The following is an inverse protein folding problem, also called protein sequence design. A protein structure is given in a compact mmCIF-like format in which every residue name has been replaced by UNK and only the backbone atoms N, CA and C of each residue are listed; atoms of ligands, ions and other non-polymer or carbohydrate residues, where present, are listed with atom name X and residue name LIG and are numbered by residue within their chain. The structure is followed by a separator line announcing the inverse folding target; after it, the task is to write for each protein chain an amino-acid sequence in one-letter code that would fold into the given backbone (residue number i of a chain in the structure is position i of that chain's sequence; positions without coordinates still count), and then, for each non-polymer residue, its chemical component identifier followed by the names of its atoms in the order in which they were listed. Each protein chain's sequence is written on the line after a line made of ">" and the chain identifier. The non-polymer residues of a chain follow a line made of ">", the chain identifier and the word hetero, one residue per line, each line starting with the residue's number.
data_IF_974152730283
#
_entry.id   IF_974152730283
#
_cell.length_a   1.000
_cell.length_b   1.000
_cell.length_c   1.000
_cell.angle_alpha   90.00
_cell.angle_beta   90.00
_cell.angle_gamma   90.00
#
_symmetry.space_group_name_H-M   'P 1'
#
loop_
_entity.id
_entity.type
_entity.pdbx_description
1 polymer ?
#
# COMPACT_ATOMS: atom_id res chain seq x y z
N UNK A 1 -6.81 4.80 11.38
CA UNK A 1 -8.22 6.06 11.38
C UNK A 1 -8.82 6.92 12.65
N UNK A 2 -8.96 8.01 12.75
CA UNK A 2 -9.39 8.50 13.94
C UNK A 2 -11.07 8.63 14.09
N UNK A 3 -11.44 8.44 15.23
CA UNK A 3 -12.73 8.30 15.45
C UNK A 3 -14.02 9.46 14.92
N UNK A 4 -12.98 10.67 14.34
CA UNK A 4 -14.00 11.87 13.81
C UNK A 4 -14.02 11.93 12.50
N UNK A 5 -12.85 10.73 11.79
CA UNK A 5 -12.45 10.58 10.04
C UNK A 5 -13.67 9.43 10.12
N UNK A 6 -13.50 8.56 11.04
CA UNK A 6 -14.30 7.82 10.33
C UNK A 6 -16.17 7.93 10.49
N UNK A 7 -16.69 9.02 11.04
CA UNK A 7 -18.14 9.45 10.83
C UNK A 7 -17.98 10.50 10.09
N UNK A 8 -16.94 11.01 9.13
CA UNK A 8 -17.01 12.04 8.12
C UNK A 8 -17.08 11.24 7.01
N UNK A 9 -16.68 9.98 6.70
CA UNK A 9 -16.71 8.86 5.93
C UNK A 9 -18.22 8.66 6.07
N UNK A 10 -18.92 8.43 7.32
CA UNK A 10 -20.33 7.71 7.16
C UNK A 10 -20.89 9.07 6.80
N UNK A 11 -21.01 9.99 6.94
CA UNK A 11 -21.83 11.33 6.40
C UNK A 11 -21.57 11.41 5.55
N UNK A 12 -20.39 11.47 4.34
CA UNK A 12 -20.07 10.94 3.08
C UNK A 12 -20.73 10.21 2.34
N UNK A 13 -20.95 8.89 2.49
CA UNK A 13 -21.74 7.73 1.88
C UNK A 13 -23.57 8.15 2.15
N UNK A 14 -23.45 8.79 2.66
CA UNK A 14 -24.73 9.06 3.75
C UNK A 14 -25.41 10.04 2.44
N UNK A 15 -24.57 10.98 2.23
CA UNK A 15 -25.26 12.09 1.50
C UNK A 15 -25.15 11.17 -0.21
N UNK A 16 -23.88 10.46 -0.70
CA UNK A 16 -23.69 10.03 -1.65
C UNK A 16 -25.39 9.04 -1.84
N UNK A 17 -25.66 8.38 -1.09
CA UNK A 17 -26.78 7.92 -1.10
C UNK A 17 -28.19 8.89 -1.41
N UNK A 18 -28.07 9.55 -0.52
CA UNK A 18 -29.60 10.54 -0.98
C UNK A 18 -29.57 11.25 -2.20
N UNK A 19 -28.13 11.39 -2.62
CA UNK A 19 -28.14 11.93 -4.15
C UNK A 19 -27.85 11.07 -5.12
N UNK A 20 -27.96 9.67 -5.19
CA UNK A 20 -28.05 9.17 -5.77
C UNK A 20 -29.68 8.46 -5.85
N UNK A 21 -30.38 8.57 -5.04
CA UNK A 21 -31.64 8.59 -4.54
C UNK A 21 -32.32 10.05 -5.24
N UNK A 22 -32.30 11.03 -5.25
CA UNK A 22 -32.80 11.84 -5.75
C UNK A 22 -32.65 11.97 -7.56
N UNK A 23 -31.06 11.29 -8.27
CA UNK A 23 -31.07 11.35 -9.10
C UNK A 23 -31.61 10.56 -10.04
N UNK A 24 -31.69 9.02 -9.31
CA UNK A 24 -32.83 8.08 -9.65
C UNK A 24 -33.96 8.47 -9.73
N UNK A 25 -34.97 9.50 -9.06
CA UNK A 25 -35.76 10.25 -8.97
C UNK A 25 -36.04 11.23 -10.13
N UNK A 26 -35.08 12.05 -10.51
CA UNK A 26 -35.33 12.65 -11.43
C UNK A 26 -35.54 12.63 -12.95
N UNK A 27 -34.64 11.02 -12.94
CA UNK A 27 -35.08 10.18 -14.41
C UNK A 27 -36.16 9.29 -14.54
N UNK A 28 -37.04 9.08 -13.79
CA UNK A 28 -38.31 9.03 -13.73
C UNK A 28 -38.72 7.43 -13.13
N UNK A 29 -37.69 7.04 -12.05
CA UNK A 29 -38.53 5.94 -11.43
C UNK A 29 -38.85 6.46 -10.24
N UNK A 30 -39.73 5.82 -9.84
CA UNK A 30 -40.77 5.82 -8.44
C UNK A 30 -40.37 5.53 -7.25
N UNK A 31 -40.69 5.99 -6.31
CA UNK A 31 -39.92 5.89 -4.63
C UNK A 31 -39.12 4.89 -4.68
N UNK A 32 -40.12 3.49 -4.41
CA UNK A 32 -39.57 2.04 -4.08
C UNK A 32 -38.79 1.75 -4.98
N UNK A 33 -38.58 1.84 -6.30
CA UNK A 33 -37.57 1.15 -7.29
C UNK A 33 -35.75 2.51 -7.12
N UNK A 34 -36.42 4.05 -7.04
CA UNK A 34 -35.50 4.44 -6.62
C UNK A 34 -34.60 4.18 -5.29
N UNK A 35 -35.13 3.78 -4.46
CA UNK A 35 -34.68 3.49 -3.50
C UNK A 35 -33.45 1.78 -3.42
N UNK A 36 -34.17 0.91 -4.22
CA UNK A 36 -33.71 -0.20 -4.42
C UNK A 36 -32.72 0.06 -5.41
N UNK A 37 -32.44 0.98 -6.72
CA UNK A 37 -31.69 0.91 -7.41
C UNK A 37 -30.28 1.85 -6.60
N UNK A 38 -30.34 2.98 -6.12
CA UNK A 38 -29.74 3.89 -5.07
C UNK A 38 -28.32 2.67 -4.22
N UNK A 39 -29.35 1.67 -3.31
CA UNK A 39 -28.75 0.81 -2.86
C UNK A 39 -27.97 -0.12 -3.38
N UNK A 40 -28.28 -0.83 -4.65
CA UNK A 40 -27.67 -1.61 -5.71
C UNK A 40 -26.91 -1.10 -5.90
N UNK A 41 -26.34 0.59 -6.47
CA UNK A 41 -25.59 1.07 -6.72
C UNK A 41 -24.37 0.85 -5.42
N UNK A 42 -25.11 1.51 -4.29
CA UNK A 42 -23.67 0.95 -3.01
C UNK A 42 -23.33 -0.17 -3.05
N UNK A 43 -23.95 -1.25 -3.30
CA UNK A 43 -23.62 -2.54 -3.09
C UNK A 43 -22.51 -2.87 -4.10
N UNK A 44 -22.74 -2.71 -5.51
CA UNK A 44 -21.85 -2.39 -6.56
C UNK A 44 -20.76 -1.79 -6.15
N UNK A 45 -20.57 -0.83 -5.47
CA UNK A 45 -19.28 0.17 -4.88
C UNK A 45 -18.52 -0.57 -3.80
N UNK A 46 -19.40 -1.16 -3.11
CA UNK A 46 -18.84 -2.15 -1.62
C UNK A 46 -17.92 -3.37 -2.52
N UNK A 47 -18.76 -3.90 -3.57
CA UNK A 47 -18.25 -5.30 -4.70
C UNK A 47 -16.69 -5.33 -5.42
N UNK A 48 -16.64 -3.77 -5.62
CA UNK A 48 -15.15 -3.08 -6.55
C UNK A 48 -14.49 -3.03 -5.27
N UNK A 49 -14.74 -2.26 -4.45
CA UNK A 49 -13.71 -1.97 -3.16
C UNK A 49 -13.04 -3.26 -2.74
N UNK A 50 -14.08 -4.41 -2.64
CA UNK A 50 -13.58 -5.60 -2.07
C UNK A 50 -12.34 -6.23 -2.65
N UNK A 51 -12.91 -6.96 -4.58
CA UNK A 51 -12.55 -7.24 -5.47
C UNK A 51 -10.77 -6.07 -5.44
N UNK A 52 -11.28 -5.00 -5.48
CA UNK A 52 -10.09 -4.46 -5.66
C UNK A 52 -8.70 -4.58 -4.49
N UNK A 53 -8.96 -4.87 -3.32
CA UNK A 53 -8.21 -5.15 -2.54
C UNK A 53 -7.74 -6.92 -1.94
N UNK A 54 -8.93 -7.84 -2.85
CA UNK A 54 -8.33 -9.27 -3.34
C UNK A 54 -7.37 -9.23 -4.38
N UNK A 55 -7.67 -8.11 -5.21
CA UNK A 55 -6.59 -7.83 -6.29
C UNK A 55 -4.95 -7.62 -6.09
N UNK A 56 -4.97 -6.38 -4.99
CA UNK A 56 -4.14 -6.12 -4.60
C UNK A 56 -2.94 -7.29 -4.03
N UNK A 57 -4.11 -7.87 -2.62
CA UNK A 57 -3.36 -8.93 -2.25
C UNK A 57 -2.60 -10.01 -2.86
N UNK A 58 -3.59 -10.42 -3.90
CA UNK A 58 -3.28 -11.66 -4.93
C UNK A 58 -1.40 -11.30 -5.58
N UNK A 59 -2.04 -9.93 -6.37
CA UNK A 59 -0.42 -9.27 -6.94
C UNK A 59 0.18 -8.78 -6.10
N UNK A 60 0.73 -9.05 -4.97
CA UNK A 60 1.70 -8.57 -4.14
C UNK A 60 1.80 -7.09 -4.03
N UNK A 61 0.78 -6.41 -4.68
CA UNK A 61 0.68 -4.81 -4.95
C UNK A 61 0.49 -4.18 -3.22
N UNK A 62 1.11 -4.52 -2.55
CA UNK A 62 0.87 -3.85 -0.80
C UNK A 62 1.96 -3.51 -0.53
N UNK A 63 0.97 -1.76 -0.54
CA UNK A 63 1.73 -1.06 0.23
C UNK A 63 3.05 -1.16 1.56
N UNK A 64 3.17 -2.36 2.27
CA UNK A 64 4.16 -2.35 3.11
C UNK A 64 5.17 -2.93 2.49
N UNK A 65 5.27 -3.86 1.62
CA UNK A 65 5.99 -5.10 0.82
C UNK A 65 6.85 -4.05 -0.48
N UNK A 66 5.67 -2.93 -0.96
CA UNK A 66 6.50 -2.01 -1.85
C UNK A 66 7.50 -1.19 -1.27
N UNK A 67 7.18 -0.71 0.14
CA UNK A 67 7.92 0.22 0.92
C UNK A 67 9.12 -0.16 1.50
N UNK A 68 8.48 -1.94 2.03
CA UNK A 68 9.84 -2.70 2.49
C UNK A 68 11.46 -2.91 1.40
N UNK A 69 10.63 -3.61 0.32
CA UNK A 69 11.37 -3.59 -0.98
C UNK A 69 12.31 -2.36 -1.57
N UNK A 70 11.47 -1.12 -1.68
CA UNK A 70 12.17 0.48 -1.46
C UNK A 70 13.05 0.92 -0.34
N UNK A 71 12.82 0.55 0.87
CA UNK A 71 13.84 0.77 1.52
C UNK A 71 15.36 -0.14 1.72
N UNK A 72 15.16 -1.24 1.49
CA UNK A 72 16.30 -2.51 1.09
C UNK A 72 16.98 -1.75 0.34
N UNK A 73 16.73 -1.78 -1.29
CA UNK A 73 16.87 -0.63 -2.40
C UNK A 73 17.55 0.05 -1.97
N UNK A 74 17.29 1.30 -1.75
CA UNK A 74 17.70 2.27 -1.20
C UNK A 74 19.07 2.26 -0.35
N UNK A 75 19.10 0.89 1.24
CA UNK A 75 20.08 1.09 1.82
C UNK A 75 20.81 0.24 1.06
N UNK A 76 20.80 -0.67 0.56
CA UNK A 76 21.55 -1.78 -0.40
C UNK A 76 23.11 -1.12 -0.87
N UNK A 77 21.93 0.07 -2.23
CA UNK A 77 23.34 0.75 -2.72
C UNK A 77 24.28 1.90 -2.04
N UNK A 78 23.66 2.11 -0.83
CA UNK A 78 24.27 3.13 -0.08
C UNK A 78 25.47 2.24 1.09
N UNK A 79 24.60 1.58 0.92
CA UNK A 79 25.74 0.87 2.10
C UNK A 79 26.80 0.31 1.46
N UNK A 80 26.54 -0.37 0.31
CA UNK A 80 28.02 -0.51 -0.64
C UNK A 80 28.63 0.09 -0.72
N UNK A 81 28.60 0.96 -1.32
CA UNK A 81 29.38 2.42 -1.65
C UNK A 81 30.40 3.03 -0.28
N UNK A 82 29.33 3.38 1.04
CA UNK A 82 29.65 3.38 2.26
C UNK A 82 30.91 2.25 2.64
N UNK A 83 31.00 1.00 2.80
CA UNK A 83 31.20 0.02 2.81
C UNK A 83 32.95 0.18 2.09
N UNK A 84 32.67 -0.23 0.99
CA UNK A 84 33.61 0.11 -0.19
C UNK A 84 34.77 1.49 0.43
N UNK A 85 34.49 2.41 0.34
CA UNK A 85 35.20 3.65 0.89
C UNK A 85 35.46 3.09 2.10
N UNK A 86 35.31 2.88 3.53
CA UNK A 86 35.95 2.54 4.16
C UNK A 86 36.71 1.50 4.36
N UNK A 87 36.54 0.40 3.70
CA UNK A 87 37.57 -0.28 3.33
C UNK A 87 39.08 0.28 2.76
N UNK A 88 38.83 1.01 1.48
CA UNK A 88 39.55 1.90 0.56
C UNK A 88 40.33 2.75 1.78
N UNK A 89 39.66 2.81 2.73
CA UNK A 89 40.60 3.72 3.66
C UNK A 89 41.36 3.08 4.87
N UNK A 90 41.18 2.07 4.87
CA UNK A 90 41.81 1.19 5.76
C UNK A 90 43.22 1.03 5.89
N UNK A 91 44.55 0.49 6.45
CA UNK A 91 45.71 0.07 6.07
C UNK A 91 45.82 -1.31 5.22
N UNK A 92 46.81 -1.62 4.36
CA UNK A 92 46.64 -2.93 3.58
C UNK A 92 46.88 -4.24 4.16
N UNK A 93 47.40 -3.89 6.02
CA UNK A 93 47.14 -5.35 6.93
C UNK A 93 45.92 -5.62 7.43
N UNK A 94 45.00 -4.23 7.37
CA UNK A 94 43.90 -4.17 7.97
C UNK A 94 42.44 -4.93 7.44
N UNK A 95 42.82 -4.46 5.86
CA UNK A 95 42.13 -4.59 4.91
C UNK A 95 42.48 -6.59 4.36
N UNK A 96 43.64 -7.18 4.63
CA UNK A 96 43.89 -8.27 4.82
C UNK A 96 43.47 -9.60 5.62
N UNK A 97 43.47 -8.68 7.09
CA UNK A 97 42.81 -9.30 7.86
C UNK A 97 41.22 -9.42 7.88
N UNK A 98 40.83 -8.23 7.36
CA UNK A 98 39.60 -8.36 7.05
C UNK A 98 38.54 -9.36 6.16
N UNK A 99 39.29 -9.50 4.78
CA UNK A 99 39.02 -10.65 3.83
C UNK A 99 39.13 -11.89 4.34
N UNK A 100 40.17 -12.30 5.49
CA UNK A 100 40.56 -13.25 6.03
C UNK A 100 39.08 -13.27 6.71
N UNK A 101 38.73 -12.75 7.76
CA UNK A 101 37.59 -12.96 8.53
C UNK A 101 36.50 -13.36 7.94
N UNK A 102 36.03 -12.61 6.79
CA UNK A 102 35.29 -12.74 5.86
C UNK A 102 34.59 -14.13 5.26
N UNK A 103 36.46 -14.06 4.38
CA UNK A 103 36.18 -15.42 4.24
C UNK A 103 36.18 -16.52 4.53
N UNK A 104 36.53 -16.85 6.36
CA UNK A 104 36.15 -17.57 7.01
C UNK A 104 34.96 -18.02 7.42
N UNK A 105 34.65 -16.98 6.92
CA UNK A 105 32.43 -16.99 7.80
C UNK A 105 31.54 -17.40 6.43
N UNK A 106 32.09 -17.68 5.43
CA UNK A 106 31.44 -18.35 4.11
C UNK A 106 32.28 -19.20 3.66
N UNK A 107 33.02 -19.89 4.65
CA UNK A 107 33.64 -21.54 4.48
C UNK A 107 33.15 -22.59 5.55
N UNK A 108 32.32 -21.99 6.39
CA UNK A 108 31.91 -22.81 7.21
C UNK A 108 30.57 -22.98 6.78
#
# INVERSE_FOLDING_TARGET
>A
MTRGKSILYGLIIFILGALGYIGFRSIGLEHFWAGIAAQGVLVLIIVVWIASYLLRVMTGRMTFMEQRRRYRASYAGVTGEILQKRFETMSPSEQENLLREVGQIFST
#
